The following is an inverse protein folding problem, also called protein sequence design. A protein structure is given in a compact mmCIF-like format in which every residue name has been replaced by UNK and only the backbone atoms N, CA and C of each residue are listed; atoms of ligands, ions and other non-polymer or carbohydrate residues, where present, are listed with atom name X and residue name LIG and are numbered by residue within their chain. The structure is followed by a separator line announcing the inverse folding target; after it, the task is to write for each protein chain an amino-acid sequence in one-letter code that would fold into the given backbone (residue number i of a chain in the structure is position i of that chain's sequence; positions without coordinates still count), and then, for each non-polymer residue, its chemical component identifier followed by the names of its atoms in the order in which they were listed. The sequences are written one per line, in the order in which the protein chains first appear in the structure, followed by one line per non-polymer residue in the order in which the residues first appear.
data_IF_651894689114
#
_entry.id   IF_651894689114
#
_cell.length_a   1.000
_cell.length_b   1.000
_cell.length_c   1.000
_cell.angle_alpha   90.00
_cell.angle_beta   90.00
_cell.angle_gamma   90.00
#
_symmetry.space_group_name_H-M   'P 1'
#
loop_
_entity.id
_entity.type
_entity.pdbx_description
1 polymer ?
#
# COMPACT_ATOMS: atom_id res chain seq x y z
N UNK A 1 8.23 -2.73 -20.06
CA UNK A 1 8.26 -2.80 -19.25
C UNK A 1 7.00 -1.14 -18.91
N UNK A 2 5.69 -1.32 -18.77
CA UNK A 2 5.11 0.08 -18.36
C UNK A 2 5.45 0.63 -17.48
N UNK A 3 5.96 1.78 -17.75
CA UNK A 3 6.07 2.84 -16.71
C UNK A 3 5.07 3.64 -16.38
N UNK A 4 4.22 3.32 -15.06
CA UNK A 4 2.97 3.83 -14.57
C UNK A 4 3.36 5.28 -14.46
N UNK A 5 4.59 5.97 -13.96
CA UNK A 5 4.62 7.33 -13.48
C UNK A 5 4.90 8.22 -15.33
N UNK A 6 5.07 7.50 -15.86
CA UNK A 6 5.12 8.36 -17.05
C UNK A 6 3.68 8.30 -17.92
N UNK A 7 2.34 7.24 -17.07
CA UNK A 7 1.24 7.63 -17.34
C UNK A 7 0.53 9.47 -17.29
N UNK A 8 0.00 10.04 -18.26
CA UNK A 8 -0.73 11.11 -18.31
C UNK A 8 -1.75 11.17 -16.91
N UNK A 9 -2.39 10.23 -16.76
CA UNK A 9 -3.37 9.37 -15.87
C UNK A 9 -3.14 9.23 -14.45
N UNK A 10 -1.93 8.76 -14.50
CA UNK A 10 -1.39 8.53 -13.26
C UNK A 10 -1.14 9.72 -12.42
N UNK A 11 -2.11 9.93 -11.19
CA UNK A 11 -1.83 10.50 -10.36
C UNK A 11 -0.40 11.06 -9.22
N UNK A 12 -0.34 9.27 -9.00
CA UNK A 12 1.04 9.02 -8.13
C UNK A 12 1.43 7.74 -8.00
N UNK A 13 2.62 7.77 -8.04
CA UNK A 13 3.31 6.33 -7.56
C UNK A 13 4.19 6.42 -6.32
N UNK A 14 4.20 5.33 -5.71
CA UNK A 14 5.21 5.12 -4.36
C UNK A 14 5.28 3.58 -4.35
N UNK A 15 6.21 3.04 -4.19
CA UNK A 15 6.57 1.73 -3.57
C UNK A 15 5.93 1.22 -2.97
N UNK A 16 5.58 0.01 -3.03
CA UNK A 16 4.87 -1.06 -1.99
C UNK A 16 6.47 -1.02 -1.13
N UNK A 17 5.56 -0.35 0.46
CA UNK A 17 7.00 -0.44 2.05
C UNK A 17 6.99 -1.47 2.42
N UNK A 18 5.92 -2.61 2.03
CA UNK A 18 5.95 -3.91 2.34
C UNK A 18 7.11 -4.89 2.06
N UNK A 19 7.97 -5.03 2.74
CA UNK A 19 8.84 -6.30 2.72
C UNK A 19 8.84 -7.53 3.55
N UNK A 20 9.31 -8.68 3.34
CA UNK A 20 9.58 -10.61 3.44
C UNK A 20 10.94 -10.40 4.47
N UNK A 21 11.32 -11.17 5.35
CA UNK A 21 12.24 -11.27 6.39
C UNK A 21 13.69 -11.36 4.82
N UNK A 22 13.42 -11.36 3.69
CA UNK A 22 14.61 -11.50 3.13
C UNK A 22 14.91 -10.37 2.21
N UNK A 23 14.30 -9.12 2.60
CA UNK A 23 13.79 -7.48 2.05
C UNK A 23 13.31 -7.78 0.51
N UNK A 24 12.50 -8.73 0.44
CA UNK A 24 11.98 -8.81 -1.02
C UNK A 24 10.29 -8.18 -0.67
N UNK A 25 10.05 -7.25 -2.09
CA UNK A 25 8.89 -6.44 -2.13
C UNK A 25 7.92 -7.79 -1.97
N UNK A 26 7.06 -7.46 -1.07
CA UNK A 26 5.26 -8.52 -0.42
C UNK A 26 4.46 -7.43 -1.77
N UNK A 27 3.69 -8.35 -2.47
CA UNK A 27 2.63 -8.02 -3.05
C UNK A 27 0.98 -7.65 -2.50
N UNK A 28 0.46 -6.78 -2.69
CA UNK A 28 -1.06 -5.73 -1.57
C UNK A 28 -1.79 -7.15 -2.14
N UNK A 29 -2.61 -7.43 -1.49
CA UNK A 29 -3.88 -8.52 -2.15
C UNK A 29 -5.07 -7.98 -2.24
N UNK A 30 -5.04 -7.21 -1.03
CA UNK A 30 -6.38 -5.76 -1.10
C UNK A 30 -6.34 -4.68 -0.89
N UNK A 31 -7.05 -3.90 -1.50
CA UNK A 31 -6.73 -2.34 -1.36
C UNK A 31 -7.95 -1.58 -1.33
N UNK A 32 -8.20 -0.39 -0.18
CA UNK A 32 -9.19 -0.08 -0.04
C UNK A 32 -8.63 1.62 0.41
N UNK A 33 -9.45 2.90 -0.37
CA UNK A 33 -9.62 4.45 -0.27
C UNK A 33 -10.53 4.70 0.53
N UNK A 34 -10.11 5.07 2.05
CA UNK A 34 -11.04 6.17 3.11
C UNK A 34 -11.86 6.99 2.28
N UNK A 35 -13.15 6.96 2.91
CA UNK A 35 -13.54 8.34 2.25
C UNK A 35 -13.36 9.80 1.41
N UNK A 36 -12.03 9.90 2.85
CA UNK A 36 -11.69 11.80 2.44
C UNK A 36 -10.88 11.56 1.98
N UNK A 37 -10.09 10.55 1.10
CA UNK A 37 -9.00 10.02 0.44
C UNK A 37 -7.56 10.25 0.91
N UNK A 38 -7.66 10.51 2.16
CA UNK A 38 -6.45 10.15 2.82
C UNK A 38 -5.14 9.35 3.20
N UNK A 39 -6.19 8.02 3.14
CA UNK A 39 -5.90 7.16 3.43
C UNK A 39 -5.83 5.67 3.42
N UNK A 40 -4.91 5.00 2.86
CA UNK A 40 -5.17 3.89 1.72
C UNK A 40 -4.79 2.52 2.64
N UNK A 41 -6.23 1.65 2.87
CA UNK A 41 -5.53 0.36 3.53
C UNK A 41 -5.45 -0.12 2.58
N UNK A 42 -4.16 -1.43 2.65
CA UNK A 42 -3.53 -2.72 2.24
C UNK A 42 -3.26 -3.93 3.01
N UNK A 43 -3.82 -4.72 2.58
CA UNK A 43 -3.67 -6.20 3.07
C UNK A 43 -2.34 -7.28 2.15
N UNK A 44 -1.59 -7.64 3.09
CA UNK A 44 -1.23 -9.02 2.67
C UNK A 44 -0.70 -10.15 3.35
N UNK A 45 -2.33 -11.29 3.17
CA UNK A 45 -1.56 -12.37 4.52
C UNK A 45 -2.80 -11.84 5.14
N UNK A 46 -2.59 -12.16 6.52
CA UNK A 46 -2.88 -11.62 7.50
C UNK A 46 -2.30 -10.40 8.30
N UNK A 47 -1.39 -9.60 7.54
CA UNK A 47 -1.14 -7.97 7.74
C UNK A 47 -2.26 -6.95 6.73
N UNK A 48 -2.33 -6.03 7.61
CA UNK A 48 -2.86 -4.87 7.12
C UNK A 48 -2.34 -3.68 7.75
N UNK A 49 -1.70 -2.63 6.41
CA UNK A 49 -0.98 -1.65 6.80
C UNK A 49 -2.06 -0.29 6.30
N UNK A 50 -1.71 0.66 6.99
CA UNK A 50 -2.62 1.87 6.74
C UNK A 50 -1.79 2.90 6.22
N UNK A 51 -1.99 3.58 4.88
CA UNK A 51 -0.54 4.35 4.29
C UNK A 51 -0.95 5.76 4.00
N UNK A 52 -0.74 6.76 3.88
CA UNK A 52 -0.93 8.11 3.87
C UNK A 52 -0.91 8.16 2.12
N UNK A 53 -2.42 8.10 1.87
CA UNK A 53 -2.29 8.53 0.03
C UNK A 53 -1.10 9.33 -0.43
N UNK A 54 -1.25 10.61 0.20
CA UNK A 54 -0.10 11.63 -0.40
C UNK A 54 1.10 11.42 -0.52
N UNK A 55 1.52 10.83 0.79
CA UNK A 55 3.18 10.37 0.96
C UNK A 55 3.16 8.74 0.54
N UNK A 56 2.64 8.17 0.43
CA UNK A 56 3.49 6.49 0.48
C UNK A 56 3.76 6.09 1.95
N UNK A 57 3.30 6.91 3.12
CA UNK A 57 4.46 6.39 4.26
C UNK A 57 3.29 5.66 5.04
N UNK A 58 3.57 4.47 5.31
CA UNK A 58 2.97 3.46 6.78
C UNK A 58 2.66 4.62 7.82
N UNK A 59 1.69 4.64 7.83
CA UNK A 59 0.84 5.44 9.06
C UNK A 59 0.73 4.05 10.55
N UNK A 60 0.03 2.50 10.28
CA UNK A 60 -0.08 1.88 10.92
C UNK A 60 0.19 0.30 10.12
N UNK A 61 0.50 -0.19 11.12
CA UNK A 61 0.07 -1.97 10.39
C UNK A 61 0.13 -2.80 11.80
N UNK A 62 -0.83 -3.50 11.67
CA UNK A 62 -1.89 -4.65 12.33
C UNK A 62 -1.79 -5.97 11.89
N UNK A 63 -1.08 -6.52 12.12
CA UNK A 63 -1.02 -8.49 12.43
C UNK A 63 -2.53 -8.91 12.81
N UNK A 64 -2.99 -10.16 11.98
CA UNK A 64 -4.20 -10.82 12.58
C UNK A 64 -5.26 -9.74 12.37
N UNK A 65 -5.33 -8.87 11.57
CA UNK A 65 -6.73 -8.11 11.84
C UNK A 65 -7.88 -8.78 11.28
N UNK A 66 -7.92 -9.88 11.69
CA UNK A 66 -9.32 -10.86 11.27
C UNK A 66 -8.99 -11.93 13.00
N UNK A 67 -8.39 -11.64 13.87
CA UNK A 67 -9.06 -12.22 15.10
C UNK A 67 -9.38 -11.42 15.88
#
# INVERSE_FOLDING_TARGET
RYHLNEDPKTLKVFPIPLLDASGAVLHYDRLSVSPDGKILAATHGSTLQWLCIESGKVLDTAEKAHE
#
